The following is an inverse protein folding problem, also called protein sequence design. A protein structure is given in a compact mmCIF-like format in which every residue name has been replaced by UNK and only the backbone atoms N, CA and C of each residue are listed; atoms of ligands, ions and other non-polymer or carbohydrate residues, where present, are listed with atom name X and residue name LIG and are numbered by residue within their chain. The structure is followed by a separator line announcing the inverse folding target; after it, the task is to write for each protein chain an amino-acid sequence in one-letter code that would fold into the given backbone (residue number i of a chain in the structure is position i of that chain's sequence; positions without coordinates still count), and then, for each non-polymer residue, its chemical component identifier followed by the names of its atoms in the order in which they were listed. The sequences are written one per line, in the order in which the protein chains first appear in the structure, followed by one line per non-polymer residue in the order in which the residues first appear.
data_IF_811318189378
#
_entry.id   IF_811318189378
#
_cell.length_a   1.000
_cell.length_b   1.000
_cell.length_c   1.000
_cell.angle_alpha   90.00
_cell.angle_beta   90.00
_cell.angle_gamma   90.00
#
_symmetry.space_group_name_H-M   'P 1'
#
loop_
_entity.id
_entity.type
_entity.pdbx_description
1 polymer ?
#
# COMPACT_ATOMS: atom_id res chain seq x y z
N UNK A 1 -10.05 -11.99 -17.76
CA UNK A 1 -11.18 -11.66 -16.70
C UNK A 1 -10.54 -10.69 -15.95
N UNK A 2 -9.70 -11.13 -15.22
CA UNK A 2 -8.55 -10.39 -14.23
C UNK A 2 -8.34 -8.95 -14.50
N UNK A 3 -8.10 -8.61 -15.79
CA UNK A 3 -7.51 -7.04 -15.96
C UNK A 3 -8.73 -5.81 -15.73
N UNK A 4 -10.02 -6.34 -15.82
CA UNK A 4 -10.96 -5.68 -16.34
C UNK A 4 -12.01 -5.77 -14.37
N UNK A 5 -11.84 -6.14 -14.17
CA UNK A 5 -11.94 -6.16 -12.27
C UNK A 5 -11.32 -4.87 -11.75
N UNK A 6 -9.98 -5.34 -12.01
CA UNK A 6 -8.63 -4.44 -11.31
C UNK A 6 -9.12 -2.87 -11.96
N UNK A 7 -9.42 -2.67 -13.22
CA UNK A 7 -10.20 -1.05 -13.39
C UNK A 7 -11.05 -0.65 -13.06
N UNK A 8 -12.06 -1.57 -12.55
CA UNK A 8 -12.97 -1.60 -11.69
C UNK A 8 -13.12 -0.95 -10.69
N UNK A 9 -12.44 -2.37 -10.22
CA UNK A 9 -11.61 -1.78 -8.71
C UNK A 9 -10.98 -0.34 -8.40
N UNK A 10 -10.29 0.64 -9.42
CA UNK A 10 -9.46 1.20 -9.25
C UNK A 10 -10.23 2.69 -9.51
N UNK A 11 -11.44 2.70 -10.05
CA UNK A 11 -12.34 3.42 -10.65
C UNK A 11 -13.03 3.79 -9.61
N UNK A 12 -13.97 2.47 -8.43
CA UNK A 12 -14.68 2.34 -7.53
C UNK A 12 -13.85 3.56 -6.13
N UNK A 13 -12.82 2.89 -6.14
CA UNK A 13 -11.69 3.57 -5.11
C UNK A 13 -11.60 4.77 -5.27
N UNK A 14 -11.44 5.13 -6.33
CA UNK A 14 -11.36 6.82 -6.48
C UNK A 14 -12.77 7.43 -6.20
N UNK A 15 -14.00 7.30 -6.70
CA UNK A 15 -15.20 7.50 -6.97
C UNK A 15 -15.42 7.60 -5.17
N UNK A 16 -14.77 6.31 -4.45
CA UNK A 16 -15.33 6.66 -2.87
C UNK A 16 -14.41 7.41 -2.49
N UNK A 17 -12.89 7.61 -2.68
CA UNK A 17 -12.50 8.67 -2.14
C UNK A 17 -12.57 10.01 -2.19
N UNK A 18 -13.14 10.58 -3.35
CA UNK A 18 -13.12 11.32 -3.73
C UNK A 18 -14.95 12.04 -3.07
N UNK A 19 -15.71 11.19 -2.77
CA UNK A 19 -17.05 11.33 -2.22
C UNK A 19 -17.04 11.45 -1.01
N UNK A 20 -16.12 10.68 -0.53
CA UNK A 20 -15.69 10.59 1.20
C UNK A 20 -14.97 12.25 2.08
N UNK A 21 -14.36 12.53 0.68
CA UNK A 21 -13.58 13.73 1.18
C UNK A 21 -12.07 13.25 2.36
N UNK A 22 -11.93 14.61 2.81
CA UNK A 22 -10.67 14.27 3.48
C UNK A 22 -11.36 13.97 5.32
N UNK A 23 -11.47 12.29 5.15
CA UNK A 23 -11.60 11.85 6.15
C UNK A 23 -10.65 10.40 6.57
N UNK A 24 -10.74 10.41 7.89
CA UNK A 24 -9.81 9.20 8.61
C UNK A 24 -9.59 7.82 7.94
N UNK A 25 -11.00 7.55 7.11
CA UNK A 25 -10.98 6.57 6.47
C UNK A 25 -10.33 6.48 4.85
N UNK A 26 -10.07 8.13 3.96
CA UNK A 26 -9.74 8.47 3.04
C UNK A 26 -8.00 8.51 3.43
N UNK A 27 -7.53 9.30 4.80
CA UNK A 27 -6.38 9.78 4.77
C UNK A 27 -5.40 7.75 5.30
N UNK A 28 -5.98 6.74 5.37
CA UNK A 28 -5.67 5.63 6.11
C UNK A 28 -5.66 4.75 4.32
N UNK A 29 -6.95 4.85 3.59
CA UNK A 29 -6.32 4.37 2.31
C UNK A 29 -5.19 4.85 1.44
N UNK A 30 -5.36 5.95 1.48
CA UNK A 30 -4.40 6.97 0.85
C UNK A 30 -2.54 6.19 1.39
N UNK A 31 -2.86 6.31 2.14
CA UNK A 31 -1.56 5.61 2.96
C UNK A 31 -1.04 4.42 3.12
N UNK A 32 -1.93 3.61 2.34
CA UNK A 32 -1.70 1.72 2.18
C UNK A 32 -1.03 1.70 0.45
N UNK A 33 -2.01 3.03 0.25
CA UNK A 33 -1.37 2.88 -1.72
C UNK A 33 -0.51 3.69 -2.11
N UNK A 34 0.50 3.70 -3.52
CA UNK A 34 1.31 4.65 -4.34
C UNK A 34 0.54 4.46 -5.61
N UNK A 35 1.18 5.66 -6.28
CA UNK A 35 0.89 5.66 -7.58
C UNK A 35 0.82 4.31 -8.28
N UNK A 36 1.59 3.73 -8.25
CA UNK A 36 1.90 2.19 -8.55
C UNK A 36 1.25 1.22 -8.60
N UNK A 37 0.01 1.74 -7.48
CA UNK A 37 -1.37 0.47 -7.22
C UNK A 37 -2.34 0.58 -8.38
N UNK A 38 -2.33 1.51 -8.95
CA UNK A 38 -3.13 2.08 -10.36
C UNK A 38 -2.27 1.36 -11.57
N UNK A 39 -2.90 1.01 -12.09
CA UNK A 39 -2.74 0.35 -13.77
C UNK A 39 -2.69 1.66 -14.97
N UNK A 40 -3.99 2.10 -14.67
CA UNK A 40 -4.95 3.58 -15.42
C UNK A 40 -4.10 4.45 -15.25
N UNK A 41 -3.51 5.16 -16.49
CA UNK A 41 -2.85 6.15 -16.26
C UNK A 41 -3.33 7.56 -15.43
N UNK A 42 -4.86 7.59 -15.85
CA UNK A 42 -5.51 8.89 -15.35
C UNK A 42 -5.71 8.24 -14.10
N UNK A 43 -5.75 7.44 -13.63
CA UNK A 43 -6.41 7.11 -12.20
C UNK A 43 -5.13 7.40 -11.21
N UNK A 44 -4.17 6.76 -11.96
CA UNK A 44 -2.28 7.38 -11.32
C UNK A 44 -2.68 8.96 -10.98
N UNK A 45 -2.54 9.52 -12.29
CA UNK A 45 -2.54 11.06 -11.77
C UNK A 45 -3.91 11.52 -10.63
N UNK A 46 -5.43 11.00 -10.98
CA UNK A 46 -6.25 11.63 -9.88
C UNK A 46 -5.79 11.22 -8.49
N UNK A 47 -4.82 9.71 -8.08
CA UNK A 47 -4.75 9.24 -7.24
C UNK A 47 -3.74 9.99 -6.56
N UNK A 48 -2.66 10.52 -7.40
CA UNK A 48 -1.63 11.20 -6.48
C UNK A 48 -2.18 12.86 -6.16
N UNK A 49 -3.39 13.05 -7.22
CA UNK A 49 -3.67 14.76 -6.97
C UNK A 49 -4.17 14.82 -5.33
N UNK A 50 -4.77 13.38 -4.80
CA UNK A 50 -5.84 12.86 -3.79
C UNK A 50 -5.02 12.45 -2.58
N UNK A 51 -3.62 11.98 -2.88
CA UNK A 51 -2.70 11.95 -1.96
C UNK A 51 -1.85 13.12 -1.42
N UNK A 52 -1.81 14.56 -2.45
CA UNK A 52 -0.92 15.56 -2.04
C UNK A 52 -1.85 16.52 -1.22
N UNK A 53 -3.19 16.22 -1.68
CA UNK A 53 -4.45 17.28 -0.89
C UNK A 53 -4.20 16.56 0.17
N UNK A 54 -4.80 15.37 0.62
CA UNK A 54 -4.18 14.88 1.59
C UNK A 54 -3.30 15.01 2.59
N UNK A 55 -2.47 14.96 2.00
CA UNK A 55 -1.43 15.62 2.85
C UNK A 55 -0.75 16.50 3.62
N UNK A 56 -1.44 17.22 2.38
CA UNK A 56 -1.47 18.97 2.62
C UNK A 56 -2.67 19.06 3.58
N UNK A 57 -3.46 18.51 3.98
CA UNK A 57 -4.76 18.41 4.96
C UNK A 57 -5.87 19.76 4.08
N UNK A 58 -5.80 19.55 3.06
CA UNK A 58 -6.94 20.45 1.74
C UNK A 58 -7.63 19.49 1.74
N UNK A 59 -9.27 20.44 1.38
CA UNK A 59 -10.08 19.72 1.10
C UNK A 59 -10.40 18.82 -0.36
N UNK A 60 -10.70 17.29 -0.28
CA UNK A 60 -10.44 16.70 -1.34
C UNK A 60 -11.86 16.44 -2.05
N UNK A 61 -12.09 17.29 -3.17
CA UNK A 61 -12.93 17.43 -3.88
C UNK A 61 -12.74 17.67 -5.20
N UNK A 62 -14.03 17.28 -5.87
CA UNK A 62 -13.46 17.75 -7.58
C UNK A 62 -12.86 18.53 -7.81
N UNK A 63 -12.98 19.54 -7.39
CA UNK A 63 -12.96 21.08 -7.92
C UNK A 63 -10.66 20.84 -7.51
N UNK A 64 -10.81 20.96 -6.06
CA UNK A 64 -9.69 20.92 -5.97
C UNK A 64 -8.73 19.58 -6.47
N UNK A 65 -8.92 18.33 -6.73
CA UNK A 65 -8.27 17.85 -7.46
C UNK A 65 -8.22 18.10 -8.71
N UNK A 66 -9.47 18.39 -9.79
CA UNK A 66 -8.88 18.87 -10.84
C UNK A 66 -8.24 20.18 -11.13
N UNK A 67 -7.92 20.92 -10.18
CA UNK A 67 -6.82 22.08 -10.22
C UNK A 67 -5.43 21.78 -10.03
N UNK A 68 -5.52 20.55 -8.69
CA UNK A 68 -4.37 19.94 -8.45
C UNK A 68 -3.42 18.96 -9.34
N UNK A 69 -4.45 18.43 -10.20
CA UNK A 69 -4.16 17.63 -11.22
C UNK A 69 -3.78 18.40 -12.52
N UNK A 70 -4.01 19.81 -12.64
CA UNK A 70 -3.53 20.81 -13.84
C UNK A 70 -2.20 21.62 -13.05
N UNK A 71 -2.16 21.91 -11.77
CA UNK A 71 -0.80 22.53 -11.35
C UNK A 71 -0.02 21.54 -11.37
N UNK A 72 -0.36 20.29 -11.31
CA UNK A 72 0.97 18.97 -11.28
C UNK A 72 1.13 18.61 -13.02
N UNK A 73 0.68 19.76 -13.82
CA UNK A 73 0.87 19.66 -15.44
C UNK A 73 0.33 18.20 -16.58
N UNK A 74 -0.25 17.68 -15.46
CA UNK A 74 -1.26 16.19 -15.91
C UNK A 74 -2.81 16.74 -16.08
N UNK A 75 -3.47 17.36 -16.73
CA UNK A 75 -4.92 17.83 -16.41
C UNK A 75 -5.80 16.30 -16.76
N UNK A 76 -6.86 16.63 -15.35
CA UNK A 76 -7.94 15.51 -15.94
C UNK A 76 -9.07 16.19 -16.44
N UNK A 77 -9.55 15.92 -17.00
CA UNK A 77 -10.98 16.21 -17.52
C UNK A 77 -12.15 15.69 -16.47
N UNK A 78 -12.88 17.33 -16.29
CA UNK A 78 -13.58 17.65 -15.20
C UNK A 78 -15.08 16.18 -15.47
N UNK A 79 -15.70 16.30 -16.69
CA UNK A 79 -16.43 15.07 -17.10
C UNK A 79 -16.06 13.65 -16.38
N UNK A 80 -14.74 12.95 -16.47
CA UNK A 80 -14.41 11.89 -15.95
C UNK A 80 -14.38 11.74 -14.89
N UNK A 81 -14.00 12.94 -13.94
CA UNK A 81 -14.39 12.57 -12.25
C UNK A 81 -16.06 12.70 -12.26
N UNK A 82 -17.05 13.23 -13.19
CA UNK A 82 -18.10 13.65 -12.55
C UNK A 82 -18.88 12.29 -12.86
N UNK A 83 -18.29 11.65 -13.87
CA UNK A 83 -18.60 9.66 -14.25
C UNK A 83 -18.32 9.17 -13.54
N UNK A 84 -17.26 9.08 -12.99
CA UNK A 84 -16.65 8.50 -11.86
C UNK A 84 -17.39 8.70 -10.33
N UNK A 85 -18.15 9.53 -9.94
CA UNK A 85 -19.20 9.95 -9.04
C UNK A 85 -20.40 9.12 -9.33
N UNK A 86 -20.97 9.18 -10.58
CA UNK A 86 -22.57 8.93 -10.94
C UNK A 86 -22.89 7.76 -10.93
N UNK A 87 -21.03 6.72 -10.86
CA UNK A 87 -20.89 4.87 -10.74
C UNK A 87 -20.91 4.64 -9.28
N UNK A 88 -20.63 5.42 -8.07
CA UNK A 88 -20.42 5.39 -6.92
C UNK A 88 -22.03 5.02 -6.39
N UNK A 89 -21.36 3.73 -5.72
CA UNK A 89 -22.30 2.89 -4.98
C UNK A 89 -22.49 3.33 -3.49
N UNK A 90 -21.26 3.12 -2.90
CA UNK A 90 -21.39 3.00 -1.39
C UNK A 90 -19.66 2.82 -0.90
N UNK A 91 -19.63 3.91 0.04
CA UNK A 91 -18.27 3.66 0.58
C UNK A 91 -17.91 2.40 1.80
N UNK A 92 -18.69 1.54 2.00
CA UNK A 92 -18.55 0.65 2.44
C UNK A 92 -17.38 -0.45 2.53
N UNK A 93 -16.69 -0.66 1.75
CA UNK A 93 -16.16 -1.51 1.08
C UNK A 93 -14.63 -0.78 0.69
N UNK A 94 -14.53 0.52 1.21
CA UNK A 94 -12.94 1.12 0.90
C UNK A 94 -11.87 0.55 1.46
N UNK A 95 -12.12 -0.04 2.37
CA UNK A 95 -11.36 -1.11 3.07
C UNK A 95 -10.20 -2.55 2.85
N UNK A 96 -11.91 -3.25 1.31
CA UNK A 96 -11.56 -4.27 1.00
C UNK A 96 -10.98 -4.09 -0.34
N UNK A 97 -11.54 -2.87 -1.39
CA UNK A 97 -10.45 -2.74 -2.56
C UNK A 97 -9.41 -1.74 -2.37
N UNK A 98 -9.27 -1.06 -1.77
CA UNK A 98 -7.53 -0.72 -0.71
C UNK A 98 -7.05 -1.71 -0.74
N UNK A 99 -6.83 -3.12 -0.28
CA UNK A 99 -6.58 -4.32 -0.24
C UNK A 99 -6.50 -4.76 -0.98
N UNK A 100 -7.38 -5.40 -2.62
CA UNK A 100 -7.16 -5.98 -3.26
C UNK A 100 -5.91 -5.01 -4.73
N UNK A 101 -6.54 -3.37 -4.34
CA UNK A 101 -5.58 -2.87 -5.38
C UNK A 101 -4.03 -2.64 -4.70
N UNK A 102 -3.80 -3.05 -3.77
CA UNK A 102 -2.34 -2.93 -3.08
C UNK A 102 -1.93 -4.70 -3.17
N UNK A 103 -2.42 -5.45 -3.23
CA UNK A 103 -2.20 -7.03 -3.18
C UNK A 103 -1.75 -6.91 -5.32
N UNK A 104 -2.81 -6.61 -5.95
CA UNK A 104 -2.53 -6.76 -6.94
C UNK A 104 -1.13 -5.79 -7.54
N UNK A 105 -1.05 -4.74 -6.55
CA UNK A 105 0.34 -3.75 -7.14
C UNK A 105 1.80 -4.54 -6.75
N UNK A 106 1.67 -5.33 -5.52
CA UNK A 106 2.61 -6.18 -5.37
C UNK A 106 2.62 -7.47 -5.80
N UNK A 107 2.07 -8.31 -6.12
CA UNK A 107 2.06 -9.00 -7.27
C UNK A 107 2.68 -8.65 -8.52
N UNK A 108 1.94 -7.75 -9.33
CA UNK A 108 2.86 -6.74 -10.12
C UNK A 108 4.41 -6.70 -10.30
N UNK A 109 4.98 -6.21 -8.84
CA UNK A 109 5.87 -5.18 -8.49
C UNK A 109 7.05 -6.70 -8.73
N UNK A 110 6.66 -7.94 -7.83
CA UNK A 110 7.01 -9.22 -7.87
C UNK A 110 7.56 -9.83 -9.10
N UNK A 111 6.40 -9.93 -10.10
CA UNK A 111 6.65 -10.09 -10.88
C UNK A 111 7.72 -9.69 -12.16
N UNK A 112 7.53 -8.47 -12.17
CA UNK A 112 8.56 -7.65 -12.75
C UNK A 112 10.29 -8.18 -12.50
N UNK A 113 9.83 -8.10 -11.14
CA UNK A 113 11.73 -8.40 -10.00
C UNK A 113 12.19 -9.33 -10.45
N UNK A 114 10.90 -10.50 -10.66
CA UNK A 114 11.70 -12.06 -10.85
C UNK A 114 12.13 -12.02 -12.45
N UNK A 115 11.02 -11.26 -13.33
CA UNK A 115 11.57 -10.80 -15.07
C UNK A 115 12.68 -10.63 -14.72
N UNK A 116 13.32 -9.37 -14.04
CA UNK A 116 14.45 -8.50 -14.19
C UNK A 116 15.67 -9.79 -13.62
N UNK A 117 15.28 -10.26 -12.57
CA UNK A 117 16.46 -11.76 -11.95
C UNK A 117 16.52 -12.64 -13.12
N UNK A 118 15.55 -12.98 -13.95
CA UNK A 118 16.00 -14.14 -14.84
C UNK A 118 16.84 -13.29 -16.20
N UNK A 119 16.56 -12.32 -16.52
CA UNK A 119 16.89 -11.24 -16.96
C UNK A 119 19.00 -11.65 -16.75
N UNK A 120 18.87 -11.06 -16.07
CA UNK A 120 20.33 -10.65 -15.61
C UNK A 120 20.75 -11.94 -15.28
N UNK A 121 20.47 -13.11 -14.60
CA UNK A 121 21.08 -14.37 -14.08
C UNK A 121 21.62 -14.82 -15.78
N UNK A 122 20.81 -14.56 -17.00
CA UNK A 122 20.91 -15.13 -17.99
C UNK A 122 21.78 -14.32 -19.18
N UNK A 123 22.09 -13.09 -18.77
CA UNK A 123 22.51 -12.36 -19.25
C UNK A 123 24.35 -12.99 -19.24
N UNK A 124 24.74 -13.60 -19.80
CA UNK A 124 26.54 -13.97 -19.51
C UNK A 124 27.75 -12.41 -19.52
N UNK A 125 27.10 -11.49 -19.85
CA UNK A 125 28.07 -10.77 -20.48
C UNK A 125 28.29 -9.38 -18.78
N UNK A 126 27.40 -9.86 -17.77
CA UNK A 126 27.33 -8.95 -16.69
C UNK A 126 28.05 -9.93 -15.60
N UNK A 127 29.09 -10.64 -15.97
CA UNK A 127 30.38 -11.07 -15.14
C UNK A 127 30.33 -12.96 -14.58
N UNK A 128 30.67 -13.17 -13.91
CA UNK A 128 30.90 -14.41 -13.80
C UNK A 128 29.11 -15.42 -12.92
N UNK A 129 29.14 -16.51 -13.36
CA UNK A 129 27.87 -16.89 -12.90
C UNK A 129 27.54 -16.65 -11.28
N UNK A 130 28.62 -16.69 -10.38
CA UNK A 130 28.32 -16.41 -8.82
C UNK A 130 27.44 -15.26 -8.53
N UNK A 131 28.75 -13.96 -9.62
CA UNK A 131 28.04 -12.52 -8.93
C UNK A 131 26.30 -12.13 -9.77
N UNK A 132 26.39 -12.67 -10.59
CA UNK A 132 24.65 -12.92 -11.34
C UNK A 132 24.21 -12.64 -10.21
N UNK A 133 24.08 -14.35 -9.75
CA UNK A 133 22.99 -15.00 -8.36
C UNK A 133 23.49 -14.10 -7.17
N UNK A 134 24.19 -13.36 -6.82
CA UNK A 134 24.22 -12.45 -5.91
C UNK A 134 23.55 -11.58 -6.02
N UNK A 135 23.19 -10.52 -7.24
CA UNK A 135 22.67 -9.63 -7.64
C UNK A 135 21.23 -9.87 -7.42
N UNK A 136 20.84 -10.81 -8.13
CA UNK A 136 19.91 -11.75 -8.18
C UNK A 136 18.56 -11.93 -7.04
N UNK A 137 19.79 -12.43 -5.97
CA UNK A 137 19.09 -12.37 -4.22
C UNK A 137 19.03 -11.18 -3.79
N UNK A 138 19.79 -10.52 -4.23
CA UNK A 138 19.86 -8.68 -3.85
C UNK A 138 18.52 -8.03 -4.00
N UNK A 139 18.34 -8.27 -5.61
CA UNK A 139 16.94 -7.85 -6.12
C UNK A 139 15.52 -8.51 -5.56
N UNK A 140 15.78 -9.86 -5.57
CA UNK A 140 14.58 -10.35 -4.63
C UNK A 140 14.46 -10.28 -3.01
N UNK A 141 15.83 -9.81 -2.61
CA UNK A 141 15.30 -8.93 -1.39
C UNK A 141 14.34 -7.67 -0.69
N UNK A 142 14.53 -7.50 -1.89
CA UNK A 142 13.60 -6.12 -2.03
C UNK A 142 12.11 -6.38 -1.83
N UNK A 143 11.79 -7.45 -2.46
CA UNK A 143 10.33 -7.70 -2.66
C UNK A 143 10.20 -8.26 -1.52
N UNK A 144 10.58 -8.74 -0.63
CA UNK A 144 10.79 -10.02 0.57
C UNK A 144 10.69 -8.83 1.50
N UNK A 145 11.42 -7.56 1.57
CA UNK A 145 11.49 -6.61 2.73
C UNK A 145 9.98 -5.60 2.44
N UNK A 146 9.52 -4.99 1.02
CA UNK A 146 8.20 -4.92 0.66
C UNK A 146 6.92 -5.54 1.51
N UNK A 147 7.00 -6.97 1.17
CA UNK A 147 6.24 -7.77 1.63
C UNK A 147 6.40 -7.79 3.34
N UNK A 148 7.09 -7.96 4.08
CA UNK A 148 7.40 -8.29 5.37
C UNK A 148 6.89 -6.43 6.04
N UNK A 149 7.72 -5.64 5.71
CA UNK A 149 7.18 -4.35 6.18
C UNK A 149 5.29 -3.95 6.09
N UNK A 150 4.57 -4.57 5.48
CA UNK A 150 3.45 -5.43 5.77
C UNK A 150 2.61 -6.00 6.73
N UNK A 151 3.55 -6.76 7.64
CA UNK A 151 3.18 -7.45 9.06
C UNK A 151 3.62 -6.98 9.90
N UNK A 152 4.56 -6.07 10.27
CA UNK A 152 4.67 -4.84 10.95
C UNK A 152 3.86 -4.15 11.45
N UNK A 153 2.82 -4.60 11.50
CA UNK A 153 1.41 -3.97 11.79
C UNK A 153 2.40 -3.02 13.47
N UNK A 154 3.07 -1.75 13.30
CA UNK A 154 3.55 -0.95 14.40
C UNK A 154 1.81 -1.34 15.41
N UNK A 155 1.79 -1.94 16.27
CA UNK A 155 1.04 -1.82 17.60
C UNK A 155 1.23 -0.49 18.26
N UNK A 156 0.42 0.72 18.21
CA UNK A 156 0.47 1.98 18.91
C UNK A 156 0.87 1.21 20.39
N UNK A 157 1.67 2.20 20.79
CA UNK A 157 2.69 2.29 21.89
C UNK A 157 1.37 1.78 23.49
N UNK A 158 0.31 2.09 23.02
CA UNK A 158 -1.03 1.64 23.93
C UNK A 158 -1.26 0.44 23.70
N UNK A 159 -1.25 -0.32 22.50
CA UNK A 159 -1.85 -1.72 22.50
C UNK A 159 -0.05 -2.86 23.12
N UNK A 160 0.52 -2.22 23.40
CA UNK A 160 2.14 -2.30 23.44
C UNK A 160 2.10 -2.84 25.29
N UNK A 161 1.88 -1.34 25.70
CA UNK A 161 1.36 -1.37 27.21
C UNK A 161 0.39 -1.80 27.58
N UNK A 162 -0.81 -2.56 27.06
CA UNK A 162 -1.81 -3.11 27.57
C UNK A 162 -1.39 -4.53 27.22
N UNK A 163 -0.46 -5.07 26.20
CA UNK A 163 -0.19 -6.18 26.22
C UNK A 163 0.73 -6.84 27.12
N UNK A 164 1.67 -5.66 27.32
CA UNK A 164 3.08 -5.55 28.29
C UNK A 164 2.31 -6.02 30.26
N UNK A 165 1.35 -5.15 30.32
CA UNK A 165 0.67 -5.16 31.38
C UNK A 165 0.05 -6.39 31.99
N UNK A 166 -0.56 -7.13 30.67
CA UNK A 166 -1.49 -8.04 30.58
C UNK A 166 -0.71 -9.48 31.02
N UNK A 167 -0.01 -9.26 30.38
CA UNK A 167 1.37 -10.57 30.88
C UNK A 167 1.78 -10.99 31.90
N UNK A 168 1.95 -9.34 31.96
CA UNK A 168 2.38 -9.43 33.80
C UNK A 168 1.42 -9.76 34.93
N UNK A 169 0.30 -9.23 34.36
CA UNK A 169 -0.48 -9.74 35.35
C UNK A 169 -0.58 -11.40 35.44
N UNK A 170 -0.69 -12.06 34.30
CA UNK A 170 -0.91 -13.34 34.16
C UNK A 170 0.11 -13.94 34.85
N UNK A 171 1.39 -13.66 34.73
CA UNK A 171 2.33 -14.18 34.90
C UNK A 171 2.36 -14.19 36.86
N UNK A 172 1.86 -13.49 37.26
CA UNK A 172 2.26 -13.03 38.88
C UNK A 172 0.52 -13.88 39.18
N UNK A 173 -0.52 -14.05 38.89
CA UNK A 173 -1.55 -15.06 38.51
C UNK A 173 -0.83 -16.25 38.80
N UNK A 174 0.29 -16.50 37.98
CA UNK A 174 0.41 -18.05 37.85
C UNK A 174 -0.18 -18.78 36.67
N UNK A 175 -0.81 -17.84 35.48
CA UNK A 175 -1.15 -18.40 34.13
C UNK A 175 -0.43 -18.34 32.99
N UNK A 176 0.76 -17.48 33.23
CA UNK A 176 1.84 -17.68 32.48
C UNK A 176 3.05 -17.96 33.08
N UNK A 177 4.35 -19.24 32.58
CA UNK A 177 5.51 -19.50 32.95
C UNK A 177 6.01 -18.45 33.05
N UNK A 178 6.88 -18.35 34.52
CA UNK A 178 8.24 -17.44 34.05
C UNK A 178 8.98 -17.57 33.27
N UNK A 179 9.57 -16.31 32.50
CA UNK A 179 10.10 -16.17 32.07
C UNK A 179 11.76 -17.51 31.53
N UNK A 180 12.25 -17.44 30.78
CA UNK A 180 13.60 -18.28 30.81
C UNK A 180 14.47 -17.74 31.73
N UNK A 181 14.86 -18.66 32.92
CA UNK A 181 16.03 -17.79 33.44
C UNK A 181 17.53 -17.72 32.49
N UNK A 182 18.25 -16.70 32.23
CA UNK A 182 19.33 -15.91 31.84
C UNK A 182 20.36 -17.07 32.09
N UNK A 183 20.75 -17.14 31.33
CA UNK A 183 22.16 -18.42 31.69
C UNK A 183 23.53 -17.29 31.90
N UNK A 184 23.45 -16.16 32.25
CA UNK A 184 23.94 -15.58 32.88
C UNK A 184 23.85 -15.23 34.31
N UNK A 185 22.67 -15.46 35.11
CA UNK A 185 21.91 -15.69 36.32
C UNK A 185 22.77 -16.89 37.16
N UNK A 186 24.62 -16.50 37.47
CA UNK A 186 25.26 -17.16 39.03
C UNK A 186 24.15 -16.83 39.92
#
# INVERSE_FOLDING_TARGET
MIINDQFENEYELLAMLLTLGNCKKTSKSVSQLTEGSFMDVTNRKIFKAISQLCVSGEIVDFTAVTDKTKSNGTPVEWSYLAEMQKNYVSAANVSGITRILREGALQRFSVQKLNECIAHISDSSQGALQDRLSMAQTMWSEVSAISQKRETRMKKLSEYMELTINESFDRVDGKLKPGYKSPFAN
#
